data_IF_502035222408
#
_entry.id   IF_502035222408
#
_cell.length_a   1.000
_cell.length_b   1.000
_cell.length_c   1.000
_cell.angle_alpha   90.00
_cell.angle_beta   90.00
_cell.angle_gamma   90.00
#
_symmetry.space_group_name_H-M   'P 1'
#
loop_
_entity.id
_entity.type
_entity.pdbx_description
1 polymer ?
#
# COMPACT_ATOMS: atom_id res chain seq x y z
N UNK A 1 -36.03 -41.05 -1.72
CA UNK A 1 -37.47 -40.35 -1.56
C UNK A 1 -36.41 -39.01 -0.67
N UNK A 2 -35.95 -38.15 -0.81
CA UNK A 2 -35.42 -37.61 -1.73
C UNK A 2 -34.26 -36.21 -1.64
N UNK A 3 -33.51 -36.20 -2.21
CA UNK A 3 -32.75 -34.99 -2.28
C UNK A 3 -32.80 -33.86 -2.77
N UNK A 4 -32.75 -32.89 -1.79
CA UNK A 4 -32.56 -31.63 -2.07
C UNK A 4 -31.77 -30.62 -2.86
N UNK A 5 -31.75 -30.94 -4.18
CA UNK A 5 -30.43 -30.33 -4.71
C UNK A 5 -30.88 -28.59 -4.33
N UNK A 6 -30.00 -28.31 -3.72
CA UNK A 6 -30.41 -26.68 -3.64
C UNK A 6 -29.74 -25.96 -5.42
N UNK A 7 -31.04 -25.26 -6.03
CA UNK A 7 -31.07 -24.86 -7.32
C UNK A 7 -30.16 -23.27 -7.62
N UNK A 8 -29.00 -23.50 -7.74
CA UNK A 8 -28.83 -21.82 -7.99
C UNK A 8 -29.42 -21.39 -9.00
N UNK A 9 -30.59 -20.92 -9.90
CA UNK A 9 -30.84 -20.65 -10.91
C UNK A 9 -32.39 -19.66 -10.04
N UNK A 10 -33.05 -20.24 -9.17
CA UNK A 10 -33.89 -19.14 -8.24
C UNK A 10 -32.86 -18.31 -7.42
N UNK A 11 -31.68 -18.09 -7.21
CA UNK A 11 -30.99 -17.30 -6.16
C UNK A 11 -30.70 -16.02 -7.12
N UNK A 12 -30.34 -16.40 -8.52
CA UNK A 12 -30.20 -15.86 -9.32
C UNK A 12 -31.77 -14.55 -9.91
N UNK A 13 -32.88 -15.36 -9.80
CA UNK A 13 -34.28 -14.82 -10.03
C UNK A 13 -34.06 -14.18 -9.11
N UNK A 14 -34.44 -14.51 -7.65
CA UNK A 14 -34.49 -13.29 -6.24
C UNK A 14 -33.42 -11.94 -6.53
N UNK A 15 -32.41 -12.30 -6.84
CA UNK A 15 -31.37 -10.91 -6.86
C UNK A 15 -31.85 -10.06 -8.16
N UNK A 16 -32.28 -10.79 -9.21
CA UNK A 16 -33.07 -10.00 -9.93
C UNK A 16 -34.10 -9.13 -9.59
N UNK A 17 -35.09 -9.76 -9.15
CA UNK A 17 -36.31 -8.88 -8.71
C UNK A 17 -36.09 -8.08 -7.59
N UNK A 18 -34.85 -8.67 -6.60
CA UNK A 18 -34.66 -7.07 -5.69
C UNK A 18 -34.16 -6.08 -6.31
N UNK A 19 -32.73 -6.23 -7.57
CA UNK A 19 -32.21 -5.36 -8.02
C UNK A 19 -33.55 -4.50 -8.83
N UNK A 20 -34.61 -4.85 -9.35
CA UNK A 20 -35.55 -4.01 -10.07
C UNK A 20 -36.75 -3.36 -9.33
N UNK A 21 -36.66 -3.74 -8.20
CA UNK A 21 -37.06 -2.62 -6.31
C UNK A 21 -36.69 -1.23 -6.14
N UNK A 22 -34.76 -1.61 -6.61
CA UNK A 22 -34.14 -0.49 -5.73
C UNK A 22 -33.56 1.05 -6.51
N UNK A 23 -34.25 1.05 -8.03
CA UNK A 23 -34.02 2.22 -8.94
C UNK A 23 -34.50 2.79 -10.05
N UNK A 24 -35.78 3.46 -10.22
CA UNK A 24 -36.08 4.24 -10.96
C UNK A 24 -34.74 4.79 -11.89
N UNK A 25 -34.58 4.71 -13.28
CA UNK A 25 -33.75 4.90 -14.19
C UNK A 25 -34.26 5.77 -15.05
N UNK A 26 -33.38 7.44 -14.85
CA UNK A 26 -33.37 8.17 -16.08
C UNK A 26 -32.91 7.51 -17.22
N UNK A 27 -33.45 8.49 -18.30
CA UNK A 27 -33.02 8.29 -19.63
C UNK A 27 -32.07 9.21 -19.76
N UNK A 28 -30.42 9.07 -20.90
CA UNK A 28 -29.76 9.75 -21.13
C UNK A 28 -30.22 9.50 -22.95
N UNK A 29 -29.86 10.37 -23.87
CA UNK A 29 -30.66 10.69 -25.40
C UNK A 29 -29.46 10.99 -25.54
N UNK A 30 -28.70 10.62 -26.79
CA UNK A 30 -27.54 10.85 -27.53
C UNK A 30 -28.13 12.35 -28.74
N UNK A 31 -26.78 13.44 -28.64
CA UNK A 31 -26.85 13.93 -30.05
C UNK A 31 -25.44 14.27 -30.13
N UNK A 32 -24.43 13.55 -31.34
CA UNK A 32 -23.16 14.53 -32.05
C UNK A 32 -23.83 14.61 -33.40
N UNK A 33 -23.53 15.20 -34.34
CA UNK A 33 -22.57 15.41 -35.17
C UNK A 33 -21.43 16.93 -35.67
N UNK A 34 -20.49 16.53 -35.91
CA UNK A 34 -19.52 16.73 -36.88
C UNK A 34 -19.48 18.12 -37.96
N UNK A 35 -18.53 18.73 -38.13
CA UNK A 35 -17.64 19.27 -39.38
C UNK A 35 -17.83 20.53 -40.13
N UNK A 36 -16.80 21.22 -40.16
CA UNK A 36 -15.75 22.04 -41.33
C UNK A 36 -16.52 23.29 -41.59
N UNK A 37 -16.34 24.61 -41.95
CA UNK A 37 -14.94 25.24 -42.91
C UNK A 37 -15.04 26.36 -42.69
N UNK A 38 -13.24 26.36 -42.79
CA UNK A 38 -12.33 27.92 -43.38
C UNK A 38 -13.38 29.09 -44.08
N UNK A 39 -12.55 30.22 -43.60
CA UNK A 39 -11.90 31.29 -44.52
C UNK A 39 -11.35 32.45 -44.05
N UNK A 40 -10.59 33.08 -44.33
CA UNK A 40 -9.73 34.15 -44.34
C UNK A 40 -10.58 34.95 -44.46
N UNK A 41 -9.74 36.62 -44.22
CA UNK A 41 -8.28 36.88 -44.09
C UNK A 41 -7.59 38.45 -43.58
N UNK A 42 -6.64 39.02 -43.70
CA UNK A 42 -6.22 40.38 -43.50
C UNK A 42 -6.31 41.26 -42.89
N UNK A 43 -5.82 41.86 -41.82
CA UNK A 43 -5.47 43.51 -41.53
C UNK A 43 -4.40 44.07 -40.90
N UNK A 44 -3.80 44.94 -41.63
CA UNK A 44 -1.97 45.53 -41.46
C UNK A 44 -2.00 46.32 -40.48
N UNK A 45 -0.63 46.10 -40.54
CA UNK A 45 0.18 47.27 -39.83
C UNK A 45 -0.22 48.59 -39.56
N UNK A 46 0.66 49.38 -38.85
CA UNK A 46 1.74 49.90 -38.95
C UNK A 46 2.59 50.62 -37.83
N UNK A 47 3.88 50.64 -37.39
CA UNK A 47 4.79 51.48 -36.83
C UNK A 47 4.48 51.31 -35.23
N UNK A 48 5.83 51.57 -34.85
CA UNK A 48 6.63 53.38 -34.72
C UNK A 48 8.35 52.20 -34.19
N UNK A 49 9.87 52.84 -34.15
CA UNK A 49 10.61 52.44 -33.27
C UNK A 49 10.63 53.11 -31.96
N UNK A 50 11.88 52.67 -31.29
CA UNK A 50 12.56 53.30 -30.06
C UNK A 50 13.62 52.33 -29.57
N UNK A 51 14.61 52.19 -29.69
CA UNK A 51 15.78 53.00 -29.29
C UNK A 51 16.46 52.26 -27.95
N UNK A 52 17.80 52.00 -27.84
CA UNK A 52 18.51 51.64 -27.47
C UNK A 52 18.18 52.51 -25.37
N UNK A 53 18.23 51.42 -24.35
CA UNK A 53 19.48 51.70 -23.48
C UNK A 53 19.88 51.11 -22.47
N UNK A 54 21.22 51.12 -22.60
CA UNK A 54 22.36 50.67 -22.05
C UNK A 54 22.43 50.84 -20.29
N UNK A 55 22.12 49.77 -19.64
CA UNK A 55 22.08 49.67 -18.58
C UNK A 55 23.56 49.12 -17.87
N UNK A 56 24.38 49.94 -17.17
CA UNK A 56 25.68 49.54 -16.40
C UNK A 56 25.64 47.72 -15.96
N UNK A 57 26.49 46.96 -16.30
CA UNK A 57 26.92 45.96 -16.16
C UNK A 57 27.21 45.67 -14.75
N UNK A 58 25.92 44.70 -14.00
CA UNK A 58 26.06 44.22 -13.00
C UNK A 58 26.94 42.80 -13.09
N UNK A 59 28.10 42.37 -12.58
CA UNK A 59 29.01 41.40 -12.26
C UNK A 59 27.97 40.49 -12.06
N UNK A 60 28.64 39.53 -12.84
CA UNK A 60 27.34 38.19 -13.06
C UNK A 60 27.81 37.35 -11.35
N UNK A 61 26.79 37.05 -11.15
CA UNK A 61 26.62 36.07 -9.82
C UNK A 61 26.80 35.15 -10.98
N UNK A 62 27.73 34.08 -10.45
CA UNK A 62 28.11 32.79 -10.91
C UNK A 62 27.28 31.84 -10.69
N UNK A 63 26.57 30.96 -11.89
CA UNK A 63 25.45 30.23 -11.80
C UNK A 63 26.08 29.30 -10.33
N UNK A 64 24.99 28.87 -9.33
CA UNK A 64 25.18 27.90 -8.61
C UNK A 64 25.29 26.45 -9.46
N UNK A 65 25.82 25.88 -9.35
CA UNK A 65 26.13 24.86 -9.77
C UNK A 65 24.70 24.03 -9.76
N UNK A 66 24.18 23.65 -10.75
CA UNK A 66 22.79 22.96 -11.00
C UNK A 66 23.23 21.53 -10.14
N UNK A 67 22.23 21.21 -8.93
CA UNK A 67 22.29 20.30 -7.98
C UNK A 67 22.37 18.53 -9.38
N UNK A 68 23.79 18.08 -9.29
CA UNK A 68 23.78 16.92 -10.24
C UNK A 68 22.64 16.14 -9.42
N UNK A 69 22.15 15.63 -10.57
CA UNK A 69 20.73 14.66 -9.87
C UNK A 69 21.69 13.22 -9.54
N UNK A 70 21.97 13.30 -8.38
CA UNK A 70 22.52 12.35 -7.65
C UNK A 70 21.12 10.73 -8.00
N UNK A 71 21.72 9.96 -8.87
CA UNK A 71 20.67 8.74 -8.87
C UNK A 71 20.80 7.81 -7.61
N UNK A 72 19.60 7.70 -6.97
CA UNK A 72 19.57 7.11 -5.80
C UNK A 72 19.62 5.80 -6.18
N UNK A 73 19.59 5.57 -6.79
CA UNK A 73 20.09 3.93 -7.38
C UNK A 73 21.07 3.24 -6.96
N UNK A 74 22.13 4.70 -6.83
CA UNK A 74 23.83 4.60 -6.91
C UNK A 74 24.28 4.47 -5.27
N UNK A 75 23.17 5.13 -4.37
CA UNK A 75 23.71 5.59 -2.80
C UNK A 75 23.22 4.22 -2.08
N UNK A 76 24.98 4.02 -1.71
CA UNK A 76 25.38 2.90 -0.98
C UNK A 76 25.67 3.18 0.29
N UNK A 77 26.14 4.71 0.76
CA UNK A 77 26.22 5.55 2.06
C UNK A 77 25.17 5.92 2.97
N UNK A 78 24.83 5.52 4.06
CA UNK A 78 24.17 6.38 5.07
C UNK A 78 23.86 8.03 4.82
N UNK A 79 25.31 8.88 4.54
CA UNK A 79 24.97 10.24 4.97
C UNK A 79 24.95 10.69 3.64
N UNK A 80 24.86 10.20 2.38
CA UNK A 80 24.55 10.31 1.07
C UNK A 80 23.11 10.10 0.63
N UNK A 81 22.86 8.85 1.51
CA UNK A 81 21.38 9.13 1.45
C UNK A 81 20.52 9.99 2.06
N UNK A 82 20.60 10.49 3.49
CA UNK A 82 20.23 10.92 4.43
C UNK A 82 20.23 12.53 3.75
N UNK A 83 21.13 13.03 2.80
CA UNK A 83 21.10 14.50 2.43
C UNK A 83 19.87 14.24 0.96
N UNK A 84 20.06 13.02 0.36
CA UNK A 84 18.74 12.99 -0.48
C UNK A 84 17.61 13.04 0.24
N UNK A 85 17.50 12.12 0.64
CA UNK A 85 16.24 12.47 1.43
C UNK A 85 15.28 13.83 1.93
N UNK A 86 16.48 14.26 3.15
CA UNK A 86 16.09 15.85 3.59
C UNK A 86 15.91 16.41 2.03
N UNK A 87 16.27 16.39 0.92
CA UNK A 87 16.54 17.37 0.05
C UNK A 87 15.39 17.17 -0.42
N UNK A 88 15.05 15.83 -1.33
CA UNK A 88 13.62 15.52 -2.15
C UNK A 88 12.38 15.23 -1.08
N UNK A 89 12.11 14.29 -0.17
CA UNK A 89 11.23 13.97 0.87
C UNK A 89 10.88 14.83 1.35
N UNK A 90 11.92 15.82 2.33
CA UNK A 90 11.67 17.03 3.13
C UNK A 90 11.16 18.46 1.98
N UNK A 91 11.63 18.60 0.55
CA UNK A 91 10.97 19.88 0.41
C UNK A 91 9.78 19.13 -0.82
N UNK A 92 9.22 18.14 -0.95
CA UNK A 92 8.30 17.70 -1.23
C UNK A 92 6.87 16.60 -1.03
N UNK A 93 6.43 18.17 -0.80
CA UNK A 93 4.86 17.48 0.14
C UNK A 93 4.20 16.79 -0.77
N UNK A 94 4.24 16.83 -1.79
CA UNK A 94 3.15 15.61 -2.69
C UNK A 94 4.16 14.08 -2.13
N UNK A 95 5.10 13.98 -2.01
CA UNK A 95 6.22 12.59 -1.56
C UNK A 95 5.71 12.39 -0.07
N UNK A 96 5.75 13.63 0.60
CA UNK A 96 5.20 13.41 1.95
C UNK A 96 3.71 12.64 2.08
N UNK A 97 3.50 13.69 1.13
CA UNK A 97 1.28 12.56 1.63
C UNK A 97 1.55 11.25 1.14
N UNK A 98 2.38 10.96 -0.18
CA UNK A 98 2.30 9.79 -0.14
C UNK A 98 2.60 8.60 0.45
N UNK A 99 3.76 8.99 1.38
CA UNK A 99 4.23 8.41 2.50
C UNK A 99 3.44 8.39 4.01
N UNK A 100 2.90 9.12 4.26
CA UNK A 100 1.62 9.54 5.32
C UNK A 100 0.52 8.57 4.82
N UNK A 101 -0.02 8.63 3.57
CA UNK A 101 -0.99 7.79 3.05
C UNK A 101 -0.61 5.94 3.44
N UNK A 102 0.74 5.99 3.39
CA UNK A 102 1.19 4.59 3.16
C UNK A 102 0.95 4.31 4.34
N UNK A 103 1.58 4.84 5.14
CA UNK A 103 1.94 4.87 6.86
C UNK A 103 0.01 4.63 6.99
N UNK A 104 -1.06 5.24 7.17
CA UNK A 104 -2.13 5.08 7.41
C UNK A 104 -3.03 4.20 6.56
N UNK A 105 -2.81 3.77 6.12
CA UNK A 105 -2.92 2.68 5.15
C UNK A 105 -2.56 1.03 5.88
N UNK A 106 -1.46 0.84 6.31
CA UNK A 106 -0.90 -0.04 6.45
C UNK A 106 -1.34 0.10 8.81
N UNK A 107 -1.26 0.72 9.08
CA UNK A 107 -2.15 1.09 10.47
C UNK A 107 -3.81 0.84 10.48
N UNK A 108 -4.13 0.98 9.63
CA UNK A 108 -5.80 0.53 8.52
C UNK A 108 -5.74 -0.98 8.65
N UNK A 109 -4.99 -1.51 8.14
CA UNK A 109 -4.95 -3.35 7.72
C UNK A 109 -4.58 -4.10 9.01
N UNK A 110 -3.83 -3.40 9.86
CA UNK A 110 -3.26 -4.18 11.36
C UNK A 110 -4.50 -3.88 11.98
N UNK A 111 -5.05 -2.66 12.25
CA UNK A 111 -6.48 -2.26 13.12
C UNK A 111 -7.82 -3.51 12.37
N UNK A 112 -7.76 -3.59 11.43
CA UNK A 112 -8.70 -4.56 10.77
C UNK A 112 -8.98 -5.61 10.77
N UNK A 113 -7.24 -6.52 10.67
CA UNK A 113 -7.09 -7.88 11.08
C UNK A 113 -7.05 -7.72 12.61
N UNK A 114 -6.83 -7.30 13.53
CA UNK A 114 -7.18 -7.43 15.00
C UNK A 114 -8.55 -7.26 15.41
N UNK A 115 -8.74 -6.05 14.92
CA UNK A 115 -10.66 -6.47 15.05
C UNK A 115 -11.33 -7.75 14.66
N UNK A 116 -10.98 -8.15 13.48
CA UNK A 116 -11.25 -9.35 12.82
C UNK A 116 -11.15 -10.64 13.58
N UNK A 117 -10.06 -10.52 13.99
CA UNK A 117 -9.35 -11.58 15.02
C UNK A 117 -10.41 -11.25 16.34
N UNK A 118 -10.85 -10.57 16.87
CA UNK A 118 -11.37 -10.72 18.30
C UNK A 118 -12.73 -11.02 17.84
N UNK A 119 -13.29 -10.39 16.97
CA UNK A 119 -14.71 -10.82 16.44
C UNK A 119 -14.89 -12.38 16.42
N UNK A 120 -13.77 -12.92 15.84
CA UNK A 120 -13.50 -14.25 15.74
C UNK A 120 -13.43 -14.65 17.37
N UNK A 121 -12.61 -14.83 17.77
CA UNK A 121 -12.81 -15.05 19.57
C UNK A 121 -14.18 -14.93 20.00
N UNK A 122 -14.81 -13.77 19.94
CA UNK A 122 -16.19 -13.60 20.57
C UNK A 122 -17.17 -14.44 20.16
N UNK A 123 -17.10 -14.99 18.97
CA UNK A 123 -17.39 -16.11 17.81
C UNK A 123 -17.38 -17.10 18.19
N UNK A 124 -16.51 -17.48 18.44
CA UNK A 124 -15.96 -18.85 18.92
C UNK A 124 -16.39 -19.23 20.70
N UNK A 125 -16.21 -17.93 21.28
CA UNK A 125 -17.11 -17.65 22.92
C UNK A 125 -18.73 -18.05 23.15
N UNK A 126 -18.85 -17.19 22.60
CA UNK A 126 -20.46 -17.09 22.04
C UNK A 126 -21.07 -18.67 21.38
N UNK A 127 -20.54 -19.75 20.78
CA UNK A 127 -20.45 -20.82 20.41
C UNK A 127 -20.45 -21.33 21.68
N UNK A 128 -19.96 -21.48 22.09
CA UNK A 128 -19.26 -22.37 23.46
C UNK A 128 -20.59 -21.55 24.46
N UNK A 129 -20.90 -20.65 24.81
CA UNK A 129 -21.96 -20.40 25.71
C UNK A 129 -23.40 -20.99 25.58
N UNK A 130 -23.80 -21.13 24.01
CA UNK A 130 -25.22 -21.53 23.61
C UNK A 130 -24.88 -22.85 23.69
N UNK A 131 -24.01 -23.62 23.54
CA UNK A 131 -23.92 -25.01 23.78
C UNK A 131 -24.24 -25.28 25.22
N UNK A 132 -23.70 -24.62 26.22
CA UNK A 132 -23.92 -24.90 27.55
C UNK A 132 -25.20 -24.57 27.97
N UNK A 133 -25.62 -23.22 27.39
CA UNK A 133 -27.30 -23.09 27.41
C UNK A 133 -28.18 -24.19 26.76
N UNK A 134 -27.86 -25.04 25.95
CA UNK A 134 -28.96 -25.92 25.30
C UNK A 134 -28.39 -26.92 26.37
N UNK A 135 -27.35 -27.52 26.53
CA UNK A 135 -26.93 -28.81 27.21
C UNK A 135 -28.06 -28.59 29.01
N UNK A 136 -27.69 -27.44 29.65
CA UNK A 136 -28.65 -27.17 30.75
C UNK A 136 -30.10 -27.23 30.54
N UNK A 137 -30.97 -27.02 29.25
CA UNK A 137 -32.20 -27.60 29.48
C UNK A 137 -32.43 -28.66 28.57
N UNK A 138 -31.40 -29.26 28.04
CA UNK A 138 -31.67 -30.55 27.83
C UNK A 138 -31.34 -31.98 29.02
N UNK A 139 -30.82 -30.97 30.21
CA UNK A 139 -30.86 -31.71 31.59
C UNK A 139 -31.75 -31.56 32.31
N UNK A 140 -32.70 -30.33 32.10
CA UNK A 140 -33.59 -29.81 32.41
C UNK A 140 -34.44 -30.83 32.82
N UNK A 141 -34.97 -31.19 30.80
CA UNK A 141 -35.76 -32.10 30.57
C UNK A 141 -35.83 -33.41 31.11
N UNK A 142 -34.75 -34.08 31.36
CA UNK A 142 -34.17 -35.44 32.24
C UNK A 142 -33.56 -36.10 30.65
N UNK A 143 -33.18 -35.16 29.76
CA UNK A 143 -32.69 -35.95 28.75
C UNK A 143 -30.98 -36.33 29.13
N UNK A 144 -30.53 -37.52 29.10
CA UNK A 144 -29.44 -38.01 29.16
C UNK A 144 -28.32 -36.83 28.23
N UNK A 145 -27.70 -35.97 28.65
CA UNK A 145 -26.71 -35.75 27.84
C UNK A 145 -25.25 -36.35 28.08
N UNK A 146 -24.99 -37.36 26.88
CA UNK A 146 -22.91 -37.54 27.56
C UNK A 146 -22.56 -36.51 27.08
N UNK A 147 -21.56 -36.26 28.37
CA UNK A 147 -20.48 -35.42 28.14
C UNK A 147 -19.35 -35.79 27.08
N UNK A 148 -19.46 -36.17 26.15
CA UNK A 148 -18.32 -36.86 25.42
C UNK A 148 -18.05 -35.80 24.02
N UNK A 149 -18.67 -34.64 23.69
CA UNK A 149 -18.38 -33.78 23.11
C UNK A 149 -17.73 -32.88 23.54
N UNK A 150 -16.39 -32.41 23.97
CA UNK A 150 -15.55 -31.64 24.73
C UNK A 150 -16.37 -29.94 23.47
N UNK A 151 -16.14 -29.01 24.54
CA UNK A 151 -16.27 -27.61 23.76
C UNK A 151 -15.09 -27.78 22.30
N UNK A 152 -15.63 -27.83 21.39
CA UNK A 152 -14.83 -27.84 19.91
C UNK A 152 -13.35 -27.31 19.70
N UNK A 153 -12.80 -27.06 20.92
CA UNK A 153 -11.65 -26.28 21.16
C UNK A 153 -10.17 -26.26 20.01
N UNK A 154 -10.59 -27.60 19.79
CA UNK A 154 -9.48 -27.99 18.84
C UNK A 154 -10.04 -27.32 17.13
N UNK A 155 -11.21 -27.45 16.83
CA UNK A 155 -11.77 -26.60 15.31
C UNK A 155 -11.67 -25.28 15.81
N UNK A 156 -11.77 -25.02 17.04
CA UNK A 156 -11.73 -23.61 17.06
C UNK A 156 -9.96 -22.64 17.15
N UNK A 157 -9.17 -23.66 17.54
CA UNK A 157 -8.10 -23.32 17.40
C UNK A 157 -7.55 -23.82 16.34
N UNK A 158 -8.21 -24.63 15.14
CA UNK A 158 -7.76 -24.71 14.26
C UNK A 158 -8.19 -23.74 12.90
N UNK A 159 -9.18 -22.89 13.33
CA UNK A 159 -9.86 -22.02 12.47
C UNK A 159 -9.17 -20.18 13.21
N UNK A 160 -8.77 -20.21 14.27
CA UNK A 160 -7.23 -18.95 14.62
C UNK A 160 -6.39 -19.42 14.19
N UNK A 161 -5.86 -20.49 13.68
CA UNK A 161 -4.68 -20.43 13.35
C UNK A 161 -4.54 -20.64 11.63
N UNK A 162 -5.76 -20.99 11.34
CA UNK A 162 -6.09 -21.07 9.88
C UNK A 162 -5.92 -19.19 9.16
N UNK A 163 -6.76 -17.94 10.16
CA UNK A 163 -6.70 -17.16 10.42
C UNK A 163 -5.55 -16.28 10.73
N UNK A 164 -4.93 -16.60 11.42
CA UNK A 164 -3.00 -15.80 11.46
C UNK A 164 -2.71 -16.48 10.24
N UNK A 165 -2.94 -17.38 9.80
CA UNK A 165 -1.68 -17.60 8.20
C UNK A 165 -2.62 -16.39 7.59
N UNK A 166 -3.94 -16.36 7.28
CA UNK A 166 -4.55 -15.45 6.10
C UNK A 166 -3.97 -14.30 6.63
N UNK A 167 -3.65 -13.61 7.74
CA UNK A 167 -3.14 -12.25 8.50
C UNK A 167 -1.54 -11.97 8.06
N UNK A 168 -0.72 -13.06 8.30
CA UNK A 168 0.48 -12.92 7.65
C UNK A 168 0.60 -13.24 6.26
N UNK A 169 -0.17 -13.69 5.34
CA UNK A 169 0.19 -13.94 3.68
C UNK A 169 -0.22 -12.40 3.61
N UNK A 170 -1.24 -11.68 3.86
CA UNK A 170 -1.83 -10.53 3.53
C UNK A 170 -0.46 -9.43 3.81
N UNK A 171 0.00 -9.33 5.02
CA UNK A 171 0.44 -8.65 5.73
C UNK A 171 2.42 -8.80 5.11
N UNK A 172 2.79 -10.20 4.35
CA UNK A 172 3.64 -9.83 3.83
C UNK A 172 3.23 -9.56 2.37
N UNK A 173 2.36 -9.20 1.46
CA UNK A 173 1.95 -8.95 0.62
C UNK A 173 1.77 -7.62 0.45
N UNK A 174 1.33 -6.69 1.90
CA UNK A 174 1.26 -5.58 1.59
C UNK A 174 2.53 -4.84 2.09
N UNK A 175 3.49 -5.76 2.79
CA UNK A 175 4.88 -5.13 2.62
C UNK A 175 5.23 -5.18 1.52
N UNK A 176 5.23 -6.54 0.75
CA UNK A 176 5.49 -5.94 -1.08
C UNK A 176 5.00 -4.67 -1.90
N UNK A 177 3.91 -4.84 -1.35
CA UNK A 177 3.05 -3.26 -2.27
C UNK A 177 3.97 -2.22 -1.57
N UNK A 178 4.35 -2.04 0.01
CA UNK A 178 4.32 -0.55 0.31
C UNK A 178 6.06 -0.89 -0.42
N UNK A 179 7.02 -1.53 -0.33
CA UNK A 179 8.49 -1.32 -0.56
C UNK A 179 8.23 -1.27 -2.33
N UNK A 180 7.30 -1.54 -3.12
CA UNK A 180 6.91 -1.15 -4.40
C UNK A 180 6.67 0.45 -4.68
N UNK A 181 5.95 1.07 -3.83
CA UNK A 181 5.86 2.20 -3.70
C UNK A 181 6.62 3.01 -3.43
N UNK A 182 8.15 2.63 -2.10
CA UNK A 182 8.76 3.31 -1.88
C UNK A 182 10.24 2.74 -3.31
N UNK A 183 9.90 2.49 -4.02
CA UNK A 183 10.94 2.20 -4.80
C UNK A 183 10.25 3.48 -6.36
N UNK A 184 8.90 3.49 -6.68
CA UNK A 184 8.39 4.14 -7.49
C UNK A 184 8.88 5.55 -6.64
N UNK A 185 8.49 6.09 -5.10
CA UNK A 185 8.96 7.54 -4.95
C UNK A 185 10.66 7.65 -4.80
N UNK A 186 11.48 6.56 -5.43
CA UNK A 186 12.64 6.82 -5.79
C UNK A 186 13.74 6.68 -4.40
N UNK A 187 12.97 6.06 -3.69
CA UNK A 187 13.69 5.81 -1.70
C UNK A 187 14.90 5.60 -1.97
N UNK A 188 15.80 5.96 -1.79
CA UNK A 188 17.69 5.22 -1.45
C UNK A 188 17.15 3.97 -0.51
N UNK A 189 18.43 2.66 -0.92
CA UNK A 189 18.28 1.63 -0.41
C UNK A 189 16.91 0.91 -0.79
N UNK A 190 15.98 1.29 -0.92
CA UNK A 190 14.78 0.60 -1.84
C UNK A 190 15.21 0.91 -3.63
N UNK A 191 15.89 0.87 -4.40
CA UNK A 191 16.05 0.98 -5.43
C UNK A 191 17.46 0.82 -6.03
N UNK A 192 18.25 0.17 -4.81
CA UNK A 192 19.83 0.16 -4.84
C UNK A 192 20.19 -1.18 -5.62
N UNK A 193 20.90 -0.75 -6.80
CA UNK A 193 20.80 -1.74 -8.02
C UNK A 193 21.60 -3.23 -7.55
N UNK A 194 21.43 -4.49 -7.85
CA UNK A 194 21.68 -5.39 -7.51
C UNK A 194 23.18 -5.79 -7.75
N UNK A 195 23.50 -5.40 -8.62
CA UNK A 195 25.12 -5.30 -8.70
C UNK A 195 26.04 -4.63 -7.61
N UNK A 196 25.35 -3.93 -6.90
CA UNK A 196 25.98 -3.15 -5.72
C UNK A 196 26.24 -4.00 -4.15
N UNK A 197 25.38 -5.43 -4.42
CA UNK A 197 25.21 -6.37 -3.51
C UNK A 197 25.34 -7.53 -3.51
N UNK A 198 26.52 -8.10 -2.54
CA UNK A 198 27.27 -8.67 -2.56
C UNK A 198 25.99 -9.79 -1.91
N UNK A 199 26.11 -11.29 -2.60
CA UNK A 199 25.68 -12.24 -2.16
C UNK A 199 26.67 -13.15 -1.00
N UNK A 200 26.49 -13.26 -0.06
CA UNK A 200 26.95 -13.56 1.21
C UNK A 200 27.40 -15.37 0.41
N UNK A 201 28.10 -15.99 -0.10
CA UNK A 201 28.42 -17.53 -0.59
C UNK A 201 30.00 -17.87 0.04
N UNK A 202 30.55 -18.24 0.95
CA UNK A 202 31.74 -19.15 1.10
C UNK A 202 32.78 -18.18 1.43
N UNK A 203 33.55 -18.78 2.49
CA UNK A 203 34.50 -17.71 3.67
C UNK A 203 35.88 -18.03 2.39
N UNK A 204 35.86 -16.60 1.78
CA UNK A 204 36.88 -16.38 1.24
C UNK A 204 37.77 -15.89 1.97
N UNK A 205 38.63 -16.09 2.36
CA UNK A 205 40.24 -15.24 3.53
C UNK A 205 40.93 -13.87 2.50
N UNK A 206 40.17 -13.26 2.51
CA UNK A 206 40.51 -12.20 2.00
C UNK A 206 40.04 -10.44 2.63
N UNK A 207 41.59 -9.93 3.51
CA UNK A 207 41.12 -9.68 4.26
C UNK A 207 41.47 -7.86 3.07
N UNK A 208 40.17 -7.53 2.43
CA UNK A 208 40.35 -6.33 2.32
C UNK A 208 38.78 -5.57 2.42
N UNK A 209 38.81 -4.61 2.99
CA UNK A 209 38.28 -3.38 3.45
C UNK A 209 38.00 -2.90 1.87
N UNK A 210 37.14 -2.97 1.23
CA UNK A 210 36.68 -2.84 -0.18
C UNK A 210 35.07 -2.43 0.11
N UNK A 211 35.24 -0.54 0.58
CA UNK A 211 33.75 0.34 1.33
C UNK A 211 33.20 0.30 -0.11
N UNK A 212 33.01 -0.33 -0.34
CA UNK A 212 32.29 -0.25 -2.07
C UNK A 212 30.65 -1.58 -2.49
N UNK A 213 30.86 -2.36 -1.63
CA UNK A 213 29.73 -3.46 -1.32
C UNK A 213 29.13 -3.70 -0.24
N UNK A 214 27.90 -3.76 -0.33
CA UNK A 214 26.82 -3.79 0.57
C UNK A 214 26.47 -5.26 0.71
N UNK A 215 26.00 -5.83 1.98
CA UNK A 215 26.03 -7.23 2.14
C UNK A 215 24.43 -7.20 1.86
N UNK A 216 23.46 -8.20 2.16
CA UNK A 216 21.85 -8.43 1.98
C UNK A 216 21.29 -7.67 3.84
N UNK A 217 22.14 -8.46 4.81
CA UNK A 217 22.06 -8.10 6.05
C UNK A 217 22.36 -6.39 6.04
N UNK A 218 23.31 -5.79 5.66
CA UNK A 218 23.20 -4.17 5.75
C UNK A 218 22.53 -3.55 4.85
N UNK A 219 21.89 -4.10 3.54
CA UNK A 219 20.56 -3.44 3.25
C UNK A 219 19.74 -3.14 4.00
N UNK A 220 19.13 -4.38 4.93
CA UNK A 220 18.31 -4.72 5.33
C UNK A 220 17.99 -3.87 6.43
N UNK A 221 19.07 -3.41 6.84
CA UNK A 221 19.58 -2.59 8.28
C UNK A 221 19.33 -1.08 7.58
N UNK A 222 19.75 -0.77 6.50
CA UNK A 222 19.75 0.50 6.06
C UNK A 222 18.37 1.01 5.80
N UNK A 223 17.60 0.18 4.81
CA UNK A 223 16.34 -0.08 5.15
C UNK A 223 15.48 -0.13 6.12
N UNK A 224 15.89 -0.28 7.53
CA UNK A 224 14.84 -0.49 8.40
C UNK A 224 15.14 1.18 8.91
N UNK A 225 16.51 1.40 9.31
CA UNK A 225 16.94 3.00 9.30
C UNK A 225 16.11 3.87 8.56
N UNK A 226 15.82 3.49 7.05
CA UNK A 226 15.56 4.73 6.19
C UNK A 226 14.00 4.77 6.78
N UNK A 227 13.28 3.61 7.05
CA UNK A 227 11.53 3.83 7.44
C UNK A 227 11.36 4.68 8.32
N UNK A 228 12.23 4.44 9.35
CA UNK A 228 12.62 5.30 10.86
C UNK A 228 12.60 6.27 10.56
N UNK A 229 13.45 7.14 9.75
CA UNK A 229 13.70 8.14 9.20
C UNK A 229 12.30 9.05 8.67
N UNK A 230 12.11 8.36 7.58
CA UNK A 230 10.83 8.46 6.78
C UNK A 230 9.30 9.00 7.53
N UNK A 231 9.22 7.96 8.38
CA UNK A 231 8.17 8.27 9.87
C UNK A 231 8.29 9.42 10.65
N UNK A 232 9.60 10.16 10.71
CA UNK A 232 9.78 11.38 11.15
C UNK A 232 9.46 11.96 10.95
N UNK A 233 10.32 11.90 9.22
CA UNK A 233 9.92 13.72 8.89
C UNK A 233 8.39 13.28 8.22
N UNK A 234 7.62 12.95 8.27
CA UNK A 234 6.48 12.40 7.91
C UNK A 234 5.17 12.31 9.62
N UNK A 235 6.02 12.52 10.33
CA UNK A 235 5.02 13.14 11.48
C UNK A 235 4.77 14.55 11.59
N UNK A 236 3.60 14.86 11.32
CA UNK A 236 2.73 15.92 11.36
C UNK A 236 1.66 15.75 12.06
#
# INVERSE_FOLDING_TARGET
MSEHLYNSSDLNSVLRTLSTLTNPAVPSGDVLPKKAEIHDPRGSRPGVTQLAQSGPISPAKKPAPKSATVDPSTIITWPAALRYVMTTVGQDEETQLRIRGLITSQHKHEKQWWKAREALLERQRARGDKKKELDAVLRSIGAPVESTTAPDENADELELAEYDRKVYQASVTMANALMAELRGLKIPFFVTQKSLIHQEAAPSNSNEQTGDSLTNSDLSNLQRRMLGLLEDICKE
#
